data_IF_154686263089
#
_entry.id   IF_154686263089
#
_cell.length_a   1.000
_cell.length_b   1.000
_cell.length_c   1.000
_cell.angle_alpha   90.00
_cell.angle_beta   90.00
_cell.angle_gamma   90.00
#
_symmetry.space_group_name_H-M   'P 1'
#
loop_
_entity.id
_entity.type
_entity.pdbx_description
1 polymer ?
#
# COMPACT_ATOMS: atom_id res chain seq x y z
N UNK A 1 -38.66 21.93 -47.42
CA UNK A 1 -38.32 20.96 -46.46
C UNK A 1 -37.47 21.89 -45.19
N UNK A 2 -38.26 21.00 -44.20
CA UNK A 2 -37.09 21.82 -42.85
C UNK A 2 -36.91 21.13 -41.83
N UNK A 3 -35.35 21.50 -41.85
CA UNK A 3 -34.18 21.31 -41.07
C UNK A 3 -34.38 20.69 -39.54
N UNK A 4 -33.74 19.13 -39.93
CA UNK A 4 -32.92 18.69 -38.66
C UNK A 4 -33.36 19.33 -37.25
N UNK A 5 -34.10 18.49 -35.61
CA UNK A 5 -33.89 18.94 -35.14
C UNK A 5 -32.62 17.55 -34.57
N UNK A 6 -31.81 17.67 -34.44
CA UNK A 6 -30.63 16.90 -33.30
C UNK A 6 -30.55 16.35 -32.37
N UNK A 7 -31.18 15.07 -32.26
CA UNK A 7 -31.23 14.73 -30.86
C UNK A 7 -30.22 15.23 -29.89
N UNK A 8 -31.06 15.57 -28.94
CA UNK A 8 -30.40 16.05 -27.93
C UNK A 8 -30.42 14.84 -26.75
N UNK A 9 -29.71 14.02 -27.23
CA UNK A 9 -29.38 12.41 -26.22
C UNK A 9 -27.63 13.11 -25.96
N UNK A 10 -27.73 14.17 -25.32
CA UNK A 10 -26.46 14.74 -24.36
C UNK A 10 -26.31 13.17 -23.60
N UNK A 11 -25.84 12.55 -23.67
CA UNK A 11 -24.71 11.31 -22.63
C UNK A 11 -24.81 11.78 -21.40
N UNK A 12 -25.93 11.38 -20.55
CA UNK A 12 -25.90 10.67 -19.25
C UNK A 12 -24.06 9.87 -19.59
N UNK A 13 -23.07 10.65 -19.65
CA UNK A 13 -21.86 9.83 -18.72
C UNK A 13 -22.58 9.58 -17.25
N UNK A 14 -22.96 8.46 -17.26
CA UNK A 14 -22.93 8.04 -16.28
C UNK A 14 -21.69 7.65 -15.56
N UNK A 15 -21.26 8.48 -14.81
CA UNK A 15 -20.03 8.45 -14.34
C UNK A 15 -19.94 7.14 -13.15
N UNK A 16 -20.23 5.95 -14.02
CA UNK A 16 -19.26 4.92 -13.65
C UNK A 16 -17.64 5.43 -12.89
N UNK A 17 -17.36 5.33 -11.65
CA UNK A 17 -16.24 5.50 -10.39
C UNK A 17 -16.43 4.45 -11.13
N UNK A 18 -14.80 4.83 -12.02
CA UNK A 18 -13.63 3.37 -12.67
C UNK A 18 -13.56 3.35 -11.62
N UNK A 19 -13.55 2.69 -10.44
CA UNK A 19 -12.66 2.23 -9.12
C UNK A 19 -11.69 1.93 -10.01
N UNK A 20 -10.41 2.48 -10.31
CA UNK A 20 -9.11 2.15 -10.66
C UNK A 20 -9.32 0.68 -10.67
N UNK A 21 -8.55 0.01 -11.99
CA UNK A 21 -7.89 -1.64 -11.88
C UNK A 21 -7.13 -1.80 -10.73
N UNK A 22 -6.57 -0.76 -10.91
CA UNK A 22 -4.94 -1.54 -9.43
C UNK A 22 -5.60 -1.17 -8.27
N UNK A 23 -6.81 -0.19 -7.60
CA UNK A 23 -6.96 0.07 -6.43
C UNK A 23 -8.20 -0.86 -5.91
N UNK A 24 -8.73 -1.71 -7.19
CA UNK A 24 -9.33 -3.29 -7.03
C UNK A 24 -8.21 -4.33 -6.86
N UNK A 25 -7.47 -4.33 -7.40
CA UNK A 25 -6.25 -5.18 -7.15
C UNK A 25 -5.55 -5.39 -5.99
N UNK A 26 -5.11 -4.14 -5.29
CA UNK A 26 -4.62 -3.94 -4.21
C UNK A 26 -5.96 -4.34 -2.90
N UNK A 27 -6.66 -3.96 -3.22
CA UNK A 27 -8.22 -4.06 -1.97
C UNK A 27 -8.28 -5.56 -2.57
N UNK A 28 -8.18 -6.58 -3.18
CA UNK A 28 -8.17 -8.04 -3.47
C UNK A 28 -6.99 -8.59 -2.48
N UNK A 29 -5.75 -8.18 -3.03
CA UNK A 29 -4.61 -8.50 -2.60
C UNK A 29 -4.53 -8.65 -1.03
N UNK A 30 -4.66 -7.89 -0.66
CA UNK A 30 -4.67 -7.49 0.87
C UNK A 30 -5.80 -7.85 1.34
N UNK A 31 -6.45 -8.23 1.24
CA UNK A 31 -8.03 -9.06 1.58
C UNK A 31 -7.55 -10.37 1.97
N UNK A 32 -6.76 -10.81 0.75
CA UNK A 32 -6.80 -12.33 0.81
C UNK A 32 -5.33 -12.67 1.87
N UNK A 33 -4.07 -11.44 1.87
CA UNK A 33 -3.47 -11.44 2.85
C UNK A 33 -4.16 -11.39 4.57
N UNK A 34 -5.26 -10.94 4.74
CA UNK A 34 -5.93 -10.76 6.34
C UNK A 34 -6.50 -12.44 6.48
N UNK A 35 -6.59 -12.94 5.32
CA UNK A 35 -7.13 -14.14 5.52
C UNK A 35 -6.67 -15.52 5.84
N UNK A 36 -5.46 -15.48 5.06
CA UNK A 36 -4.19 -15.91 4.68
C UNK A 36 -3.30 -15.53 6.29
N UNK A 37 -3.70 -14.81 7.15
CA UNK A 37 -2.54 -14.30 8.46
C UNK A 37 -2.81 -14.84 9.48
N UNK A 38 -1.43 -15.20 10.10
CA UNK A 38 -1.35 -16.38 11.40
C UNK A 38 -2.03 -15.21 12.67
N UNK A 39 -1.98 -13.57 12.22
CA UNK A 39 -2.39 -13.03 13.49
C UNK A 39 -3.61 -13.12 13.52
N UNK A 40 -4.06 -13.01 14.75
CA UNK A 40 -5.63 -12.70 15.10
C UNK A 40 -6.12 -11.44 15.16
N UNK A 41 -5.54 -10.38 15.13
CA UNK A 41 -5.65 -8.82 15.10
C UNK A 41 -5.80 -8.67 13.18
N UNK A 42 -5.42 -9.75 12.76
CA UNK A 42 -6.14 -9.47 11.20
C UNK A 42 -7.47 -9.30 10.90
N UNK A 43 -8.05 -9.94 11.53
CA UNK A 43 -9.63 -9.90 11.53
C UNK A 43 -10.40 -8.59 11.58
N UNK A 44 -10.20 -7.55 12.37
CA UNK A 44 -10.05 -6.55 12.55
C UNK A 44 -9.91 -4.92 11.37
N UNK A 45 -8.92 -6.11 10.67
CA UNK A 45 -9.18 -4.81 9.14
C UNK A 45 -9.57 -4.73 8.17
N UNK A 46 -10.59 -5.94 8.50
CA UNK A 46 -11.77 -5.56 7.23
C UNK A 46 -12.67 -4.12 6.86
N UNK A 47 -12.88 -3.12 7.93
CA UNK A 47 -13.35 -2.45 8.00
C UNK A 47 -12.46 -1.45 7.62
N UNK A 48 -11.20 -1.34 8.14
CA UNK A 48 -10.04 -0.01 7.50
C UNK A 48 -9.94 -0.38 5.95
N UNK A 49 -10.06 -1.71 5.97
CA UNK A 49 -9.45 -1.37 4.18
C UNK A 49 -10.54 -1.57 3.42
N UNK A 50 -12.07 -1.35 3.97
CA UNK A 50 -12.78 -0.62 3.16
C UNK A 50 -13.37 0.71 2.61
N UNK A 51 -12.67 1.47 4.20
CA UNK A 51 -12.09 3.07 3.83
C UNK A 51 -10.95 3.34 3.25
N UNK A 52 -10.37 2.22 3.05
CA UNK A 52 -8.69 2.99 2.83
C UNK A 52 -8.94 2.72 1.05
N UNK A 53 -9.86 1.82 0.41
CA UNK A 53 -10.40 1.57 -0.79
C UNK A 53 -10.32 2.90 -1.51
N UNK A 54 -11.44 3.66 -1.06
CA UNK A 54 -12.19 4.90 -1.10
C UNK A 54 -11.05 6.16 -0.94
N UNK A 55 -9.96 6.06 0.20
CA UNK A 55 -9.12 7.00 0.46
C UNK A 55 -7.74 6.93 -0.65
N UNK A 56 -7.45 5.55 -1.11
CA UNK A 56 -6.72 5.23 -2.37
C UNK A 56 -6.62 6.39 -3.40
N UNK A 57 -7.99 7.19 -4.19
CA UNK A 57 -8.14 7.78 -4.84
C UNK A 57 -7.30 9.23 -4.78
N UNK A 58 -6.57 9.09 -4.05
CA UNK A 58 -5.86 10.53 -3.72
C UNK A 58 -4.09 10.49 -3.96
N UNK A 59 -3.51 8.48 -4.15
CA UNK A 59 -2.36 8.56 -4.66
C UNK A 59 -2.65 7.56 -5.74
N UNK A 60 -3.78 7.00 -6.07
CA UNK A 60 -3.67 6.00 -7.43
C UNK A 60 -3.40 6.28 -8.34
N UNK A 61 -3.44 7.74 -9.01
CA UNK A 61 -2.75 8.59 -10.10
C UNK A 61 -1.12 8.40 -10.08
N UNK A 62 -0.93 8.72 -8.85
CA UNK A 62 1.08 8.18 -8.83
C UNK A 62 1.11 7.01 -8.69
N UNK A 63 0.56 5.97 -8.10
CA UNK A 63 0.89 4.86 -8.69
C UNK A 63 1.08 4.58 -10.07
N UNK A 64 0.09 4.67 -10.97
CA UNK A 64 -0.13 4.52 -12.30
C UNK A 64 1.45 5.28 -12.66
N UNK A 65 1.40 6.47 -12.68
CA UNK A 65 2.37 6.65 -13.35
C UNK A 65 3.52 6.27 -12.92
N UNK A 66 4.05 5.86 -11.78
CA UNK A 66 5.27 4.98 -11.24
C UNK A 66 5.51 4.19 -12.35
N UNK A 67 4.24 3.08 -12.53
CA UNK A 67 4.19 1.62 -13.01
C UNK A 67 4.58 2.08 -14.20
N UNK A 68 4.36 2.82 -15.35
CA UNK A 68 4.76 3.59 -16.56
C UNK A 68 6.09 3.61 -16.79
N UNK A 69 6.59 4.79 -15.86
CA UNK A 69 7.93 5.11 -15.65
C UNK A 69 9.02 4.16 -15.41
N UNK A 70 8.33 3.07 -14.89
CA UNK A 70 9.31 1.93 -13.99
C UNK A 70 8.88 0.70 -14.39
N UNK A 71 8.99 0.42 -15.94
CA UNK A 71 8.77 -0.83 -16.03
C UNK A 71 9.53 -1.93 -15.81
N UNK A 72 10.23 -2.09 -15.19
CA UNK A 72 11.37 -3.35 -14.79
C UNK A 72 11.62 -3.02 -13.08
N UNK A 73 10.60 -2.08 -12.53
CA UNK A 73 11.30 -2.03 -11.00
C UNK A 73 10.02 -2.33 -10.26
N UNK A 74 10.07 -2.57 -8.94
CA UNK A 74 8.55 -3.31 -8.13
C UNK A 74 8.18 -1.88 -7.72
N UNK A 75 7.37 -1.29 -7.31
CA UNK A 75 6.62 -0.50 -6.25
C UNK A 75 6.56 -1.36 -4.67
N UNK A 76 7.00 -1.34 -3.56
CA UNK A 76 6.92 -0.74 -2.42
C UNK A 76 5.69 -0.05 -1.95
N UNK A 77 4.59 -0.53 -1.92
CA UNK A 77 3.42 0.43 -0.77
C UNK A 77 2.94 -0.49 0.31
N UNK A 78 3.35 0.76 1.51
CA UNK A 78 3.16 0.59 3.02
C UNK A 78 1.94 1.04 2.83
N UNK A 79 0.80 0.49 3.74
CA UNK A 79 -0.28 1.17 4.33
C UNK A 79 -0.35 0.91 6.16
N UNK A 80 -0.01 2.26 6.40
CA UNK A 80 0.36 2.27 8.35
C UNK A 80 -1.11 2.74 8.55
N UNK A 81 -1.82 1.67 9.59
CA UNK A 81 -3.03 2.15 10.09
C UNK A 81 -2.71 2.49 12.02
N UNK A 82 -3.01 3.19 12.15
CA UNK A 82 -3.05 3.74 14.05
C UNK A 82 -4.06 2.73 14.50
N UNK A 83 -3.77 1.84 15.50
CA UNK A 83 -4.07 0.68 16.13
C UNK A 83 -5.79 0.69 16.98
N UNK A 84 -5.44 2.10 17.47
CA UNK A 84 -6.68 3.29 18.53
C UNK A 84 -7.80 3.51 17.62
N UNK A 85 -7.66 3.53 15.69
CA UNK A 85 -8.85 4.20 14.60
C UNK A 85 -9.76 2.87 14.23
N UNK A 86 -10.86 2.54 14.70
CA UNK A 86 -11.51 2.18 14.50
C UNK A 86 -12.15 2.42 12.75
N UNK A 87 -11.84 1.94 11.49
CA UNK A 87 -12.62 2.72 10.72
C UNK A 87 -11.87 3.23 10.11
N UNK A 88 -11.00 3.65 10.14
CA UNK A 88 -9.76 4.58 9.57
C UNK A 88 -9.58 4.54 8.34
N UNK A 89 -8.80 5.25 7.21
CA UNK A 89 -7.88 5.15 6.50
C UNK A 89 -6.82 4.63 7.29
N UNK A 90 -5.94 4.29 6.53
CA UNK A 90 -4.17 4.26 7.01
C UNK A 90 -4.26 5.98 7.11
N UNK A 91 -3.31 5.88 8.13
CA UNK A 91 -2.22 7.32 9.13
C UNK A 91 -1.23 8.18 8.26
N UNK A 92 -0.73 7.04 7.55
CA UNK A 92 0.71 6.82 6.65
C UNK A 92 0.86 5.89 5.78
N UNK A 93 1.07 6.72 4.41
CA UNK A 93 1.55 5.86 3.16
C UNK A 93 2.81 5.77 2.64
N UNK A 94 3.43 5.07 2.37
CA UNK A 94 4.83 5.21 1.76
C UNK A 94 4.67 4.00 0.24
N UNK A 95 5.31 5.24 -0.72
CA UNK A 95 5.64 4.34 -1.73
C UNK A 95 7.22 4.46 -2.25
N UNK A 96 7.93 3.27 -1.78
CA UNK A 96 8.89 3.17 -2.26
C UNK A 96 9.70 2.39 -3.97
N UNK A 97 10.08 3.18 -4.31
CA UNK A 97 10.45 2.77 -5.71
C UNK A 97 12.29 3.39 -6.38
N UNK A 98 12.89 2.51 -6.33
CA UNK A 98 14.19 2.98 -7.05
C UNK A 98 14.38 3.18 -5.44
N UNK A 99 15.38 4.42 -5.69
CA UNK A 99 15.85 5.29 -4.53
C UNK A 99 15.01 6.74 -4.01
N UNK A 100 13.51 6.45 -4.65
CA UNK A 100 12.71 7.47 -3.83
C UNK A 100 11.69 6.82 -2.99
N UNK A 101 11.31 7.79 -2.21
CA UNK A 101 10.39 7.73 -0.68
C UNK A 101 9.11 8.71 -1.59
N UNK A 102 7.77 8.69 -1.16
CA UNK A 102 6.87 9.25 -1.84
C UNK A 102 6.07 9.11 -0.25
N UNK A 103 5.78 9.76 0.37
CA UNK A 103 4.88 9.74 1.65
C UNK A 103 3.03 10.30 1.87
N UNK A 104 2.41 9.80 1.93
CA UNK A 104 1.05 10.64 2.28
C UNK A 104 0.55 10.48 3.81
N UNK A 105 1.08 11.40 4.12
CA UNK A 105 0.48 11.66 5.86
C UNK A 105 -1.00 12.01 5.60
N UNK A 106 -1.82 11.36 6.83
CA UNK A 106 -3.21 11.81 7.07
C UNK A 106 -3.18 12.92 7.63
N UNK A 107 -3.33 13.99 7.55
CA UNK A 107 -3.67 15.18 8.47
C UNK A 107 -4.60 15.10 9.13
N UNK A 108 -4.83 15.26 10.50
CA UNK A 108 -6.61 15.16 11.52
C UNK A 108 -6.53 16.69 11.80
N UNK A 109 -7.93 17.20 11.84
CA UNK A 109 -8.95 16.97 11.18
C UNK A 109 -9.50 16.72 9.85
N UNK A 110 -8.77 17.56 8.82
CA UNK A 110 -8.32 17.07 7.22
C UNK A 110 -8.91 15.69 6.43
N UNK A 111 -9.92 16.35 5.49
CA UNK A 111 -10.34 14.91 4.26
C UNK A 111 -9.01 13.87 3.98
N UNK A 112 -8.09 15.06 2.97
CA UNK A 112 -6.52 14.88 2.77
C UNK A 112 -5.29 14.37 3.68
N UNK A 113 -4.70 13.60 2.18
CA UNK A 113 -3.29 13.83 2.82
C UNK A 113 -2.12 14.36 2.49
N UNK A 114 -1.23 14.96 3.47
CA UNK A 114 -0.06 15.74 2.46
C UNK A 114 0.84 14.60 1.93
N UNK A 115 1.43 15.03 1.03
CA UNK A 115 2.14 14.47 -0.06
C UNK A 115 3.56 15.08 -0.01
N UNK A 116 4.33 14.21 0.79
CA UNK A 116 6.05 14.68 0.54
C UNK A 116 6.87 13.25 -0.15
N UNK A 117 7.92 14.21 -0.77
CA UNK A 117 8.83 13.07 -1.92
C UNK A 117 10.23 13.03 -1.18
N UNK A 118 10.97 12.35 -1.11
CA UNK A 118 12.37 12.23 -0.43
C UNK A 118 13.52 11.76 -1.55
N UNK A 119 14.49 11.68 -1.76
CA UNK A 119 15.49 11.11 -2.89
C UNK A 119 16.55 10.51 -1.75
N UNK A 120 16.34 9.29 -1.63
CA UNK A 120 17.32 8.02 -0.46
C UNK A 120 18.59 7.71 -1.23
N UNK A 121 19.66 7.90 -0.83
CA UNK A 121 20.88 6.78 -1.16
C UNK A 121 20.51 5.32 -1.73
N UNK A 122 21.64 4.64 -2.90
CA UNK A 122 21.34 3.70 -2.97
C UNK A 122 21.01 2.42 -2.07
N UNK A 123 21.29 2.94 -0.37
CA UNK A 123 21.33 1.63 0.37
C UNK A 123 19.93 2.13 0.88
N UNK A 124 19.40 3.26 0.41
CA UNK A 124 17.81 3.59 0.94
C UNK A 124 17.98 3.94 2.30
N UNK A 125 18.95 5.22 2.52
CA UNK A 125 18.68 6.01 3.78
C UNK A 125 18.41 7.39 3.48
N UNK A 126 18.00 8.16 4.30
CA UNK A 126 17.72 9.78 4.12
C UNK A 126 18.65 10.43 4.29
N UNK A 127 18.46 11.67 4.03
CA UNK A 127 19.41 12.72 4.36
C UNK A 127 20.40 13.25 5.72
N UNK A 128 19.31 12.42 6.61
CA UNK A 128 19.67 12.62 8.31
C UNK A 128 20.53 10.89 8.56
N UNK A 129 20.45 10.00 7.52
CA UNK A 129 21.66 8.66 7.87
C UNK A 129 20.20 7.41 8.40
N UNK A 130 18.90 8.21 8.66
CA UNK A 130 18.44 7.06 8.86
C UNK A 130 18.00 6.31 7.43
N UNK A 131 18.31 4.88 7.87
CA UNK A 131 18.14 3.97 6.89
C UNK A 131 16.79 2.92 6.81
N UNK A 132 16.06 2.70 5.81
CA UNK A 132 14.83 1.94 5.53
C UNK A 132 14.93 0.68 5.80
N UNK A 133 15.74 0.08 7.24
CA UNK A 133 15.89 -1.66 7.41
C UNK A 133 15.05 -2.24 6.82
N UNK A 134 13.76 -2.07 6.70
CA UNK A 134 12.84 -3.06 6.52
C UNK A 134 12.47 -3.23 5.21
N UNK A 135 12.42 -2.54 4.63
CA UNK A 135 12.48 -1.80 3.01
C UNK A 135 13.73 -2.83 2.37
N UNK A 136 14.82 -2.71 3.33
CA UNK A 136 15.72 -3.40 2.22
C UNK A 136 16.14 -4.32 2.51
N UNK A 137 15.66 -5.29 3.73
CA UNK A 137 15.16 -6.69 3.78
C UNK A 137 14.02 -7.16 2.92
N UNK A 138 12.77 -6.45 2.99
CA UNK A 138 11.82 -6.78 2.05
C UNK A 138 12.46 -6.70 0.65
N UNK A 139 13.09 -6.02 -0.02
CA UNK A 139 14.12 -6.19 -1.26
C UNK A 139 14.77 -7.01 -1.27
N UNK A 140 15.48 -7.95 -0.63
CA UNK A 140 15.85 -8.73 -0.26
C UNK A 140 15.10 -10.27 -0.63
N UNK A 141 14.02 -10.11 0.23
CA UNK A 141 13.48 -11.39 0.03
C UNK A 141 12.56 -11.29 -1.35
N UNK A 142 11.83 -10.21 -2.14
CA UNK A 142 11.32 -10.23 -2.45
C UNK A 142 12.54 -11.09 -3.92
N UNK A 143 14.15 -10.32 -3.95
CA UNK A 143 14.69 -10.81 -5.46
C UNK A 143 14.97 -12.17 -5.36
N UNK A 144 15.03 -12.83 -4.18
CA UNK A 144 14.96 -14.27 -4.16
C UNK A 144 13.87 -15.20 -4.48
N UNK A 145 12.71 -14.65 -5.35
CA UNK A 145 11.81 -15.26 -5.82
C UNK A 145 10.97 -16.79 -5.03
N UNK A 146 11.12 -16.17 -3.47
CA UNK A 146 10.57 -17.10 -2.90
C UNK A 146 8.65 -16.05 -2.55
N UNK A 147 7.79 -17.11 -2.15
CA UNK A 147 6.66 -16.04 -1.56
C UNK A 147 6.99 -15.21 -0.84
N UNK A 148 7.01 -14.27 -0.84
CA UNK A 148 7.62 -13.39 0.55
C UNK A 148 7.03 -13.33 1.54
N UNK A 149 5.50 -12.80 1.21
CA UNK A 149 4.50 -13.05 1.70
C UNK A 149 3.83 -13.96 2.72
N UNK A 150 4.14 -15.41 2.36
CA UNK A 150 3.86 -16.84 2.92
C UNK A 150 4.07 -16.98 4.49
N UNK A 151 5.17 -16.56 5.00
CA UNK A 151 5.22 -16.65 6.35
C UNK A 151 5.21 -15.34 7.05
N UNK A 152 4.39 -14.67 7.11
CA UNK A 152 4.31 -13.62 8.13
C UNK A 152 4.92 -13.60 9.40
N UNK A 153 4.53 -14.51 10.12
CA UNK A 153 4.66 -14.78 11.68
C UNK A 153 6.71 -14.69 11.60
N UNK A 154 7.40 -14.61 10.22
CA UNK A 154 9.23 -15.14 10.06
C UNK A 154 8.98 -13.29 10.06
N UNK A 155 8.33 -12.31 10.15
CA UNK A 155 8.86 -11.30 10.11
C UNK A 155 8.06 -9.82 11.21
N UNK A 156 6.74 -10.42 11.90
CA UNK A 156 6.34 -10.00 12.41
C UNK A 156 4.91 -11.09 13.71
N UNK A 157 4.60 -10.20 14.74
CA UNK A 157 4.19 -10.41 15.47
C UNK A 157 2.95 -9.75 16.71
N UNK A 158 1.52 -10.19 17.24
CA UNK A 158 0.48 -9.51 17.64
C UNK A 158 1.28 -9.18 18.78
N UNK A 159 2.11 -10.10 19.31
CA UNK A 159 2.50 -9.53 21.01
C UNK A 159 3.81 -8.54 21.13
N UNK A 160 2.64 -7.46 20.93
CA UNK A 160 3.59 -6.04 21.08
C UNK A 160 2.59 -4.71 21.69
N UNK A 161 2.92 -3.88 22.24
CA UNK A 161 1.83 -2.93 23.56
C UNK A 161 1.51 -1.81 22.72
N UNK A 162 1.85 -1.76 21.44
CA UNK A 162 1.41 -0.71 20.41
C UNK A 162 1.88 -0.91 19.01
N UNK A 163 2.36 -1.45 18.44
CA UNK A 163 2.37 -1.89 17.02
C UNK A 163 0.74 -1.40 16.01
N UNK A 164 1.53 -0.79 14.98
CA UNK A 164 0.17 -0.49 14.14
C UNK A 164 -0.05 -1.58 13.31
N UNK A 165 -1.00 -1.32 12.56
CA UNK A 165 -1.47 -2.82 12.29
C UNK A 165 -0.97 -1.87 10.15
N UNK A 166 -0.08 -2.99 9.21
CA UNK A 166 0.67 -2.26 8.43
C UNK A 166 0.31 -3.45 7.28
N UNK A 167 -0.35 -2.83 6.40
CA UNK A 167 0.06 -3.82 4.79
C UNK A 167 1.40 -3.25 3.92
N UNK A 168 2.05 -4.72 3.54
CA UNK A 168 3.19 -4.47 2.77
C UNK A 168 2.30 -4.94 1.77
N UNK A 169 2.27 -4.05 0.51
CA UNK A 169 2.18 -4.18 -0.83
C UNK A 169 3.08 -4.40 -2.07
N UNK A 170 3.58 -5.36 -2.65
CA UNK A 170 4.46 -5.17 -4.02
C UNK A 170 3.30 -5.33 -5.06
N UNK A 171 3.74 -4.47 -5.67
CA UNK A 171 3.59 -4.19 -7.30
C UNK A 171 4.43 -4.63 -8.27
N UNK A 172 4.57 -5.33 -8.94
CA UNK A 172 5.09 -5.91 -9.74
C UNK A 172 4.69 -5.63 -11.31
N UNK A 173 5.81 -5.40 -12.25
CA UNK A 173 5.98 -4.30 -13.62
C UNK A 173 4.79 -4.91 -13.96
N UNK A 174 5.10 -6.41 -13.96
CA UNK A 174 3.14 -6.94 -15.07
C UNK A 174 2.41 -6.59 -14.81
N UNK A 175 1.86 -5.93 -13.50
CA UNK A 175 0.75 -5.85 -12.85
C UNK A 175 0.35 -6.93 -11.75
N UNK A 176 1.01 -7.60 -12.10
CA UNK A 176 0.39 -8.80 -10.31
C UNK A 176 0.59 -7.50 -9.15
N UNK A 177 0.24 -8.51 -7.91
CA UNK A 177 -0.16 -7.67 -6.36
C UNK A 177 -0.07 -8.72 -5.80
N UNK A 178 1.24 -8.54 -4.89
CA UNK A 178 1.48 -9.20 -3.56
C UNK A 178 1.12 -8.83 -2.45
N UNK A 179 0.24 -8.67 -1.23
CA UNK A 179 0.55 -8.16 0.23
C UNK A 179 0.68 -9.08 1.31
N UNK A 180 0.92 -8.42 2.10
CA UNK A 180 1.50 -9.46 3.26
C UNK A 180 0.64 -8.31 4.64
N UNK A 181 0.33 -9.23 5.43
CA UNK A 181 -0.29 -8.19 6.55
C UNK A 181 0.78 -8.36 7.75
N UNK A 182 0.80 -7.33 8.56
CA UNK A 182 1.39 -7.31 9.50
C UNK A 182 0.97 -6.49 10.55
N UNK A 183 1.46 -7.12 12.11
CA UNK A 183 1.46 -6.67 13.26
C UNK A 183 2.92 -6.37 13.54
N UNK A 184 3.42 -5.42 13.88
CA UNK A 184 4.99 -5.39 14.55
C UNK A 184 5.63 -6.08 13.85
N UNK A 185 6.31 -5.04 13.25
CA UNK A 185 7.80 -5.91 12.35
C UNK A 185 8.79 -5.90 13.70
N UNK A 186 9.32 -7.29 13.70
CA UNK A 186 10.51 -7.63 14.30
C UNK A 186 11.70 -7.37 13.60
N UNK A 187 12.94 -7.02 13.99
CA UNK A 187 14.03 -6.90 13.27
C UNK A 187 14.26 -8.31 13.22
N UNK A 188 15.46 -8.62 12.30
CA UNK A 188 16.46 -9.63 12.14
C UNK A 188 16.48 -10.52 13.18
N UNK A 189 17.50 -9.48 14.20
CA UNK A 189 17.87 -9.63 15.09
C UNK A 189 17.53 -10.08 16.79
N UNK A 190 16.05 -9.84 16.42
CA UNK A 190 14.97 -10.47 16.97
C UNK A 190 14.23 -11.86 17.02
N UNK A 191 14.55 -11.78 15.91
CA UNK A 191 14.05 -13.39 15.60
C UNK A 191 14.45 -14.76 15.85
N UNK A 192 14.01 -15.52 16.65
CA UNK A 192 14.55 -16.30 16.88
C UNK A 192 15.30 -17.60 15.51
N UNK A 193 16.08 -17.76 15.21
CA UNK A 193 16.63 -18.21 13.83
C UNK A 193 16.45 -20.41 14.25
N UNK A 194 15.24 -20.31 13.73
CA UNK A 194 15.04 -21.73 14.15
C UNK A 194 15.61 -22.40 12.95
#
# INVERSE_FOLDING_TARGET
>A
MKHIILVLLTLFFISCSVTNKLNRQLDRSQKASLKDSPFETASGMTSKLKVQKKYRIQYEEELNKLLAENMNDTIILIEKYDFICIGCPADNIQIFIRNKLIQYNKQIPEKNYRRTEKLLTEHLCDSTGYCYSIIIELKKEIAKGFMWNSKPENFGTDNCFGGGHTFYSVIYPNGEIESMYMRCWMPKEFRNEE
#
